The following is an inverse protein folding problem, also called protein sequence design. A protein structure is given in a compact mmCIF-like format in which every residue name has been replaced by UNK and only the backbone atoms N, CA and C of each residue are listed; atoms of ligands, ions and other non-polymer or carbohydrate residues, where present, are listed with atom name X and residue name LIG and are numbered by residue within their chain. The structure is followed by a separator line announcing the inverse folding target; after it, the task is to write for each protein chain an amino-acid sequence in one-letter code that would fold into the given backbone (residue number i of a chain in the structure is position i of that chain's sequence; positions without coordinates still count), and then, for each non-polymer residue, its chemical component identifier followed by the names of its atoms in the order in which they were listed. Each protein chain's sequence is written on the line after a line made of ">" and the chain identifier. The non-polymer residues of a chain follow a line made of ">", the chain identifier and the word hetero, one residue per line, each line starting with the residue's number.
data_IF_032419161144
#
_entry.id   IF_032419161144
#
_cell.length_a   1.000
_cell.length_b   1.000
_cell.length_c   1.000
_cell.angle_alpha   90.00
_cell.angle_beta   90.00
_cell.angle_gamma   90.00
#
_symmetry.space_group_name_H-M   'P 1'
#
loop_
_entity.id
_entity.type
_entity.pdbx_description
1 polymer ?
#
# COMPACT_ATOMS: atom_id res chain seq x y z
N UNK A 1 15.34 55.95 3.46
CA UNK A 1 14.72 54.41 2.46
C UNK A 1 13.40 54.55 1.80
N UNK A 2 13.56 54.96 0.33
CA UNK A 2 12.28 54.75 -0.48
C UNK A 2 11.31 53.81 -0.21
N UNK A 3 9.71 54.65 -0.31
CA UNK A 3 8.73 53.68 -0.40
C UNK A 3 8.63 52.66 -1.35
N UNK A 4 9.24 52.29 -1.91
CA UNK A 4 9.60 51.33 -3.08
C UNK A 4 10.57 50.41 -2.42
N UNK A 5 11.28 50.40 -1.94
CA UNK A 5 12.40 49.46 -1.38
C UNK A 5 12.05 48.75 -0.02
N UNK A 6 10.58 49.82 0.82
CA UNK A 6 10.00 49.10 1.60
C UNK A 6 8.80 48.48 1.26
N UNK A 7 8.44 48.84 0.11
CA UNK A 7 7.25 47.24 -0.14
C UNK A 7 7.73 46.22 -0.81
N UNK A 8 8.78 46.11 -1.31
CA UNK A 8 9.69 45.26 -1.84
C UNK A 8 9.94 44.26 -0.14
N UNK A 9 10.35 44.80 0.14
CA UNK A 9 11.02 44.40 2.10
C UNK A 9 10.18 43.42 2.75
N UNK A 10 8.90 44.44 2.55
CA UNK A 10 7.17 44.07 3.24
C UNK A 10 6.78 42.86 1.93
N UNK A 11 6.85 42.73 1.16
CA UNK A 11 6.23 41.63 0.13
C UNK A 11 7.21 40.21 0.17
N UNK A 12 8.31 40.27 0.60
CA UNK A 12 9.46 39.19 0.99
C UNK A 12 9.03 38.45 2.03
N UNK A 13 8.51 39.38 3.07
CA UNK A 13 8.33 38.91 4.25
C UNK A 13 7.03 38.08 4.23
N UNK A 14 6.24 38.58 3.34
CA UNK A 14 4.66 37.93 4.21
C UNK A 14 4.66 36.42 3.15
N UNK A 15 5.72 36.00 2.37
CA UNK A 15 5.91 34.84 1.42
C UNK A 15 6.14 33.38 2.42
N UNK A 16 6.93 33.66 3.87
CA UNK A 16 7.39 32.78 4.48
C UNK A 16 6.17 31.64 5.14
N UNK A 17 5.00 31.18 3.83
CA UNK A 17 4.43 30.27 5.14
C UNK A 17 5.30 29.33 4.77
N UNK A 18 5.17 28.78 6.77
CA UNK A 18 5.96 27.09 7.23
C UNK A 18 5.14 27.06 6.77
N UNK A 19 4.89 26.45 5.63
CA UNK A 19 4.11 24.94 5.61
C UNK A 19 4.31 24.03 6.07
N UNK A 20 3.62 23.88 7.70
CA UNK A 20 3.57 23.23 8.56
C UNK A 20 3.01 21.59 8.01
N UNK A 21 3.81 20.73 7.67
CA UNK A 21 3.18 19.30 7.66
C UNK A 21 2.22 19.27 8.38
N UNK A 22 1.06 18.76 8.09
CA UNK A 22 -0.27 18.37 8.76
C UNK A 22 -0.07 17.17 9.39
N UNK A 23 -0.37 17.18 10.53
CA UNK A 23 0.06 15.42 11.34
C UNK A 23 -1.79 14.91 11.45
N UNK A 24 -2.09 14.37 10.79
CA UNK A 24 -3.62 13.39 11.19
C UNK A 24 -3.12 12.46 12.18
N UNK A 25 -4.06 12.56 13.43
CA UNK A 25 -4.55 11.55 14.30
C UNK A 25 -5.66 10.73 13.71
N UNK A 26 -5.39 9.14 13.05
CA UNK A 26 -6.46 8.60 12.36
C UNK A 26 -7.29 7.95 13.51
N UNK A 27 -7.23 7.97 14.76
CA UNK A 27 -8.52 7.70 15.83
C UNK A 27 -9.64 9.00 16.01
N UNK A 28 -9.00 10.06 16.06
CA UNK A 28 -9.73 10.96 15.27
C UNK A 28 -10.02 11.15 14.35
N UNK A 29 -9.40 11.53 13.37
CA UNK A 29 -10.12 10.95 11.91
C UNK A 29 -11.23 10.07 11.78
N UNK A 30 -11.44 8.78 12.77
CA UNK A 30 -12.51 8.07 12.87
C UNK A 30 -12.14 6.60 12.27
N UNK A 31 -10.80 6.62 12.30
CA UNK A 31 -10.50 4.88 12.39
C UNK A 31 -10.84 4.12 13.33
N UNK A 32 -10.87 3.42 13.02
CA UNK A 32 -11.20 1.83 13.73
C UNK A 32 -9.71 1.23 14.69
N UNK A 33 -9.85 0.87 15.69
CA UNK A 33 -9.18 0.26 16.02
C UNK A 33 -9.16 -1.09 16.90
N UNK A 34 -10.00 -1.44 16.27
CA UNK A 34 -10.67 -3.16 16.94
C UNK A 34 -10.24 -4.13 15.99
N UNK A 35 -9.22 -4.13 15.58
CA UNK A 35 -8.89 -5.32 14.38
C UNK A 35 -9.69 -6.23 13.65
N UNK A 36 -11.18 -5.14 13.24
CA UNK A 36 -12.65 -6.21 12.42
C UNK A 36 -12.89 -5.08 11.72
N UNK A 37 -12.92 -3.57 11.71
CA UNK A 37 -13.42 -2.77 11.04
C UNK A 37 -12.33 -2.59 9.98
N UNK A 38 -12.54 -2.47 8.63
CA UNK A 38 -11.92 -2.09 7.97
C UNK A 38 -11.60 -0.61 7.44
N UNK A 39 -10.04 -0.12 7.84
CA UNK A 39 -9.79 1.22 7.46
C UNK A 39 -9.31 1.85 5.93
N UNK A 40 -9.31 1.07 5.32
CA UNK A 40 -8.33 1.14 4.07
C UNK A 40 -8.65 2.20 3.33
N UNK A 41 -9.82 2.33 2.80
CA UNK A 41 -10.48 3.90 2.45
C UNK A 41 -10.10 4.72 3.32
N UNK A 42 -10.38 5.17 4.79
CA UNK A 42 -10.05 6.01 5.53
C UNK A 42 -8.98 6.39 5.35
N UNK A 43 -7.76 5.73 5.59
CA UNK A 43 -6.33 5.52 4.92
C UNK A 43 -5.99 6.19 3.85
N UNK A 44 -6.34 5.24 2.82
CA UNK A 44 -5.73 5.98 1.45
C UNK A 44 -6.84 7.45 1.31
N UNK A 45 -7.99 7.57 1.56
CA UNK A 45 -8.46 9.23 1.48
C UNK A 45 -7.59 10.23 2.26
N UNK A 46 -6.85 10.02 3.55
CA UNK A 46 -6.59 10.88 4.03
C UNK A 46 -5.20 10.99 3.29
N UNK A 47 -3.97 9.78 2.88
CA UNK A 47 -3.03 10.19 2.14
C UNK A 47 -3.07 10.67 1.17
N UNK A 48 -4.86 10.97 0.17
CA UNK A 48 -4.95 11.41 -1.30
C UNK A 48 -5.07 12.80 -0.85
N UNK A 49 -5.83 13.31 0.34
CA UNK A 49 -5.77 14.64 0.73
C UNK A 49 -4.71 15.32 1.79
N UNK A 50 -3.97 14.75 2.38
CA UNK A 50 -2.75 15.41 2.88
C UNK A 50 -1.44 15.23 1.51
N UNK A 51 -1.28 14.47 0.46
CA UNK A 51 -0.57 14.80 -0.21
C UNK A 51 -1.09 15.85 -1.45
N UNK A 52 -2.29 16.30 -1.90
CA UNK A 52 -2.74 17.53 -2.70
C UNK A 52 -2.71 18.70 -1.35
N UNK A 53 -2.06 18.27 -0.22
CA UNK A 53 -1.74 19.78 0.48
C UNK A 53 -0.62 19.96 1.27
N UNK A 54 0.74 18.96 -0.59
CA UNK A 54 2.27 18.70 0.33
C UNK A 54 2.91 18.12 0.77
N UNK A 55 1.42 17.08 1.75
CA UNK A 55 2.64 16.04 2.41
C UNK A 55 1.86 16.30 3.94
N UNK A 56 2.36 15.26 4.55
CA UNK A 56 1.80 14.93 5.93
C UNK A 56 2.22 13.53 6.48
N UNK A 57 1.71 13.51 7.59
CA UNK A 57 1.63 12.13 8.76
C UNK A 57 0.20 12.15 9.20
N UNK A 58 0.00 10.75 8.71
CA UNK A 58 -0.87 9.28 9.46
C UNK A 58 -0.55 9.34 10.45
N UNK A 59 -0.73 9.56 11.72
CA UNK A 59 -0.31 9.07 13.09
C UNK A 59 -0.95 8.17 13.46
N UNK A 60 -1.13 6.76 13.88
CA UNK A 60 -1.58 6.31 14.55
C UNK A 60 -1.14 5.91 15.63
N UNK A 61 -2.18 6.25 16.75
CA UNK A 61 -2.36 5.70 18.24
C UNK A 61 -2.33 4.20 19.05
N UNK A 62 -2.12 3.96 19.79
CA UNK A 62 -2.23 2.65 20.61
C UNK A 62 -3.43 1.76 19.77
N UNK A 63 -3.84 0.82 19.15
CA UNK A 63 -4.59 -0.29 18.81
C UNK A 63 -4.69 -1.05 17.65
N UNK A 64 -5.68 -1.76 17.34
CA UNK A 64 -5.47 -2.64 16.03
C UNK A 64 -6.27 -2.42 14.93
N UNK A 65 -5.66 -1.92 13.98
CA UNK A 65 -6.47 -1.38 12.69
C UNK A 65 -6.19 -1.97 11.22
N UNK A 66 -7.17 -3.08 11.49
CA UNK A 66 -7.37 -3.42 10.03
C UNK A 66 -7.29 -3.14 8.66
N UNK A 67 -6.38 -2.92 8.10
CA UNK A 67 -6.63 -2.44 6.32
C UNK A 67 -6.19 -3.53 5.51
N UNK A 68 -6.98 -3.17 4.20
CA UNK A 68 -5.90 -3.61 3.09
C UNK A 68 -4.71 -2.94 2.48
N UNK A 69 -4.74 -2.76 1.18
CA UNK A 69 -3.80 -1.99 0.63
C UNK A 69 -3.98 -0.32 1.03
N UNK A 70 -2.05 -0.30 1.39
CA UNK A 70 -2.26 0.85 1.49
C UNK A 70 -1.37 1.62 0.86
N UNK A 71 -1.77 2.50 -0.31
CA UNK A 71 -0.88 3.30 -1.40
C UNK A 71 -0.08 4.77 -1.06
N UNK A 72 0.89 4.89 -0.49
CA UNK A 72 1.74 5.72 -0.22
C UNK A 72 2.07 6.83 -1.28
N UNK A 73 2.14 7.93 -1.28
CA UNK A 73 2.27 9.26 -1.97
C UNK A 73 3.77 9.89 -1.33
N UNK A 74 3.71 10.82 -2.62
CA UNK A 74 5.24 12.11 -1.72
C UNK A 74 4.56 12.73 -0.79
N UNK A 75 5.90 12.46 -0.23
CA UNK A 75 5.68 13.77 1.19
C UNK A 75 4.95 12.98 2.40
N UNK A 76 4.26 11.40 2.33
CA UNK A 76 3.57 11.22 2.96
C UNK A 76 4.30 10.29 4.53
N UNK A 77 4.58 10.65 5.61
CA UNK A 77 4.81 9.59 6.20
C UNK A 77 3.54 8.85 7.29
N UNK A 78 3.65 7.31 7.55
CA UNK A 78 3.31 6.84 8.80
C UNK A 78 3.79 6.78 9.84
N UNK A 79 3.47 6.89 10.82
CA UNK A 79 3.88 7.39 12.33
C UNK A 79 3.00 6.53 12.97
N UNK A 80 3.48 5.07 13.51
CA UNK A 80 2.95 4.12 14.41
C UNK A 80 3.55 4.28 15.88
N UNK A 81 2.56 4.71 16.77
CA UNK A 81 2.69 4.59 18.09
C UNK A 81 2.77 3.20 19.07
N UNK A 82 3.37 3.47 19.97
CA UNK A 82 4.22 1.82 20.59
C UNK A 82 2.74 1.14 21.16
N UNK A 83 2.33 0.00 20.47
CA UNK A 83 1.21 -0.36 20.75
C UNK A 83 0.20 -0.31 19.62
N UNK A 84 0.82 0.20 18.72
CA UNK A 84 -0.44 0.10 17.48
C UNK A 84 0.28 -0.70 16.36
N UNK A 85 -1.28 -1.50 15.99
CA UNK A 85 -0.51 -2.70 14.87
C UNK A 85 -1.98 -2.40 13.80
N UNK A 86 -0.68 -2.07 12.94
CA UNK A 86 -1.46 -2.17 11.01
C UNK A 86 -1.85 -3.24 11.19
N UNK A 87 -2.78 -4.30 10.78
CA UNK A 87 -3.36 -5.78 10.65
C UNK A 87 -3.96 -5.66 9.37
N UNK A 88 -3.03 -5.94 8.42
CA UNK A 88 -3.56 -6.27 7.14
C UNK A 88 -4.36 -7.29 6.86
N UNK A 89 -5.27 -6.73 5.73
CA UNK A 89 -6.35 -8.11 6.32
C UNK A 89 -6.35 -9.72 5.33
N UNK A 90 -6.38 -10.29 5.89
CA UNK A 90 -6.19 -11.61 5.21
C UNK A 90 -6.69 -12.12 3.93
N UNK A 91 -8.38 -11.23 3.70
CA UNK A 91 -9.25 -11.28 2.55
C UNK A 91 -8.44 -11.13 1.47
N UNK A 92 -8.08 -11.73 0.35
CA UNK A 92 -7.65 -11.30 -0.92
C UNK A 92 -8.77 -10.11 -1.78
N UNK A 93 -10.00 -10.27 -1.80
CA UNK A 93 -10.78 -9.09 -2.00
C UNK A 93 -10.28 -7.64 -1.79
N UNK A 94 -9.76 -7.36 -0.61
CA UNK A 94 -9.46 -6.33 0.04
C UNK A 94 -8.05 -5.88 -0.66
N UNK A 95 -7.19 -6.34 -2.18
CA UNK A 95 -6.30 -6.31 -2.96
C UNK A 95 -6.63 -6.57 -3.62
N UNK A 96 -7.89 -5.90 -4.18
CA UNK A 96 -8.07 -5.53 -5.80
C UNK A 96 -8.65 -4.06 -5.70
N UNK A 97 -8.59 -3.40 -6.92
CA UNK A 97 -8.34 -4.10 -8.07
C UNK A 97 -6.56 -4.68 -7.96
N UNK A 98 -6.36 -5.25 -9.31
CA UNK A 98 -4.83 -5.49 -9.93
C UNK A 98 -4.59 -4.27 -9.96
N UNK A 99 -3.33 -3.86 -9.73
CA UNK A 99 -2.17 -2.73 -10.39
C UNK A 99 -0.73 -3.78 -10.82
N UNK A 100 -0.27 -2.82 -11.42
CA UNK A 100 1.42 -3.82 -12.51
C UNK A 100 2.12 -3.84 -11.06
N UNK A 101 2.81 -4.76 -10.96
CA UNK A 101 3.73 -5.34 -10.17
C UNK A 101 4.87 -5.86 -10.70
N UNK A 102 6.09 -5.81 -10.34
CA UNK A 102 6.84 -6.96 -10.57
C UNK A 102 7.03 -8.04 -10.00
N UNK A 103 7.22 -9.17 -10.55
CA UNK A 103 7.06 -10.29 -10.01
C UNK A 103 8.36 -11.29 -10.46
N UNK A 104 9.62 -11.71 -9.51
CA UNK A 104 10.69 -12.07 -10.25
C UNK A 104 11.29 -11.94 -11.94
N UNK A 105 11.14 -10.35 -11.52
CA UNK A 105 11.99 -10.11 -12.90
C UNK A 105 10.89 -9.48 -14.11
N UNK A 106 9.37 -10.38 -13.43
CA UNK A 106 8.30 -9.80 -14.79
C UNK A 106 7.48 -8.57 -14.17
N UNK A 107 7.05 -8.39 -15.40
CA UNK A 107 6.02 -7.12 -15.30
C UNK A 107 4.34 -7.72 -15.34
N UNK A 108 3.84 -7.68 -14.53
CA UNK A 108 2.28 -8.07 -14.63
C UNK A 108 1.54 -7.30 -13.44
N UNK A 109 0.32 -7.38 -14.31
CA UNK A 109 -0.48 -7.37 -12.75
C UNK A 109 -1.10 -8.38 -12.01
N UNK A 110 -1.24 -7.59 -10.98
CA UNK A 110 -1.43 -8.19 -9.45
C UNK A 110 -2.25 -7.92 -8.40
N UNK A 111 -2.55 -8.39 -7.39
CA UNK A 111 -3.20 -7.91 -6.55
C UNK A 111 -1.71 -6.84 -5.75
N UNK A 112 -2.91 -5.87 -5.32
CA UNK A 112 -2.17 -4.74 -4.56
C UNK A 112 -0.78 -5.12 -3.32
N UNK A 113 -0.02 -4.90 -3.34
CA UNK A 113 0.92 -4.72 -1.85
C UNK A 113 0.17 -4.37 -0.82
N UNK A 114 0.85 -5.09 0.11
CA UNK A 114 0.54 -4.55 1.32
C UNK A 114 0.57 -2.92 1.77
N UNK A 115 2.04 -2.03 1.45
CA UNK A 115 2.21 -0.82 1.05
C UNK A 115 2.96 -1.05 -0.11
N UNK A 116 2.45 0.03 -1.14
CA UNK A 116 3.42 0.13 -2.20
C UNK A 116 3.01 1.91 -2.53
N UNK A 117 3.90 2.27 -3.20
CA UNK A 117 4.04 3.98 -4.00
C UNK A 117 4.69 3.73 -5.67
N UNK A 118 4.17 4.48 -6.43
CA UNK A 118 4.30 4.54 -7.82
C UNK A 118 4.80 5.97 -7.96
N UNK A 119 5.75 6.29 -8.43
CA UNK A 119 6.85 7.88 -8.69
C UNK A 119 6.16 8.66 -7.60
N UNK A 120 6.87 8.08 -6.30
CA UNK A 120 6.74 9.14 -5.21
C UNK A 120 7.83 8.82 -4.34
N UNK A 121 7.57 10.15 -3.73
CA UNK A 121 9.55 10.44 -3.23
C UNK A 121 9.00 10.88 -1.69
N UNK A 122 9.95 11.00 -0.85
CA UNK A 122 10.08 11.71 0.36
C UNK A 122 9.02 10.87 1.93
N UNK A 123 8.47 9.43 1.21
CA UNK A 123 8.03 8.65 2.11
C UNK A 123 8.55 8.00 3.16
N UNK A 124 8.31 8.04 4.45
CA UNK A 124 8.63 7.37 5.59
C UNK A 124 7.62 6.94 6.29
N UNK A 125 8.15 5.67 7.05
CA UNK A 125 7.39 4.57 7.80
C UNK A 125 8.14 4.82 9.05
N UNK A 126 7.74 5.09 10.12
CA UNK A 126 8.36 5.12 11.31
C UNK A 126 7.40 4.91 12.70
N UNK A 127 8.16 5.33 13.99
CA UNK A 127 7.64 4.42 15.03
C UNK A 127 7.82 3.05 15.64
N UNK A 128 7.26 2.87 16.74
CA UNK A 128 7.71 1.94 17.45
C UNK A 128 6.50 0.50 17.59
N UNK A 129 5.41 0.53 16.84
CA UNK A 129 4.27 0.09 16.56
C UNK A 129 4.61 -1.29 15.15
N UNK A 130 3.85 -1.92 14.87
CA UNK A 130 3.59 -3.33 14.72
C UNK A 130 3.05 -3.44 13.16
N UNK A 131 3.56 -3.83 11.93
CA UNK A 131 3.17 -4.21 10.67
C UNK A 131 2.60 -5.15 10.51
N UNK A 132 1.72 -6.35 10.75
CA UNK A 132 1.39 -7.64 10.59
C UNK A 132 0.40 -7.54 9.23
N UNK A 133 1.16 -8.54 8.40
CA UNK A 133 0.98 -9.04 6.95
C UNK A 133 0.05 -9.99 7.39
N UNK A 134 -0.29 -10.75 8.48
CA UNK A 134 -1.08 -12.00 8.29
C UNK A 134 -0.71 -12.80 6.97
N UNK A 135 0.43 -13.41 6.90
CA UNK A 135 0.91 -13.84 5.97
C UNK A 135 0.97 -15.52 5.80
N UNK A 136 0.10 -16.15 6.76
CA UNK A 136 -0.58 -17.34 6.77
C UNK A 136 -1.73 -17.57 6.02
N UNK A 137 -2.33 -17.26 5.40
CA UNK A 137 -3.53 -17.05 5.04
C UNK A 137 -3.06 -17.79 2.98
N UNK A 138 -2.00 -16.59 2.66
CA UNK A 138 -1.14 -16.40 1.74
C UNK A 138 -0.01 -17.09 1.48
N UNK A 139 0.38 -17.74 2.45
CA UNK A 139 1.69 -19.40 2.29
C UNK A 139 0.49 -20.22 1.78
N UNK A 140 -0.76 -20.47 3.03
CA UNK A 140 -1.68 -21.80 2.80
C UNK A 140 -1.95 -21.82 1.14
N UNK A 141 -2.50 -21.08 0.90
CA UNK A 141 -3.13 -20.71 -0.78
C UNK A 141 -2.03 -20.90 -1.60
N UNK A 142 -0.65 -20.78 -1.45
CA UNK A 142 0.91 -21.37 -2.22
C UNK A 142 1.10 -22.62 -2.34
N UNK A 143 0.76 -23.21 -0.79
CA UNK A 143 1.29 -24.23 -0.89
C UNK A 143 0.52 -25.03 -1.51
N UNK A 144 -1.06 -24.92 -1.00
CA UNK A 144 -2.05 -26.06 -1.97
C UNK A 144 -2.29 -25.82 -3.96
N UNK A 145 -1.83 -24.65 -3.89
CA UNK A 145 -1.70 -24.91 -5.39
C UNK A 145 -0.42 -25.64 -5.71
N UNK A 146 0.84 -25.52 -5.27
CA UNK A 146 1.91 -25.65 -5.67
C UNK A 146 2.04 -27.61 -5.51
N UNK A 147 1.15 -27.97 -4.55
CA UNK A 147 0.67 -29.66 -4.28
C UNK A 147 0.04 -30.06 -5.14
N UNK A 148 -1.15 -29.31 -5.40
CA UNK A 148 -2.34 -29.50 -6.77
C UNK A 148 -1.20 -30.03 -8.06
N UNK A 149 -0.39 -28.85 -7.96
CA UNK A 149 0.08 -29.23 -9.07
C UNK A 149 1.00 -30.42 -9.20
N UNK A 150 1.78 -30.86 -8.06
CA UNK A 150 2.69 -31.63 -8.19
C UNK A 150 2.18 -32.88 -8.12
N UNK A 151 0.68 -33.00 -7.50
CA UNK A 151 0.18 -34.29 -7.49
C UNK A 151 -0.65 -34.44 -8.02
N UNK A 152 -1.76 -33.82 -9.03
CA UNK A 152 -2.86 -34.42 -10.09
C UNK A 152 -2.56 -33.50 -11.17
N UNK A 153 -1.31 -33.19 -11.42
CA UNK A 153 -1.52 -32.51 -12.74
C UNK A 153 -1.50 -31.42 -13.38
N UNK A 154 -2.87 -31.15 -12.23
CA UNK A 154 -4.02 -30.36 -13.06
C UNK A 154 -3.74 -28.68 -12.26
N UNK A 155 -4.05 -27.71 -12.53
CA UNK A 155 -4.29 -26.41 -11.82
C UNK A 155 -5.14 -26.22 -11.27
N UNK A 156 -5.33 -26.34 -10.21
CA UNK A 156 -7.21 -26.14 -9.62
C UNK A 156 -6.80 -23.82 -9.89
N UNK A 157 -7.99 -23.87 -10.65
CA UNK A 157 -8.13 -22.36 -10.60
C UNK A 157 -9.15 -22.39 -9.86
N UNK A 158 -8.10 -20.93 -8.91
CA UNK A 158 -8.91 -20.46 -8.43
C UNK A 158 -9.59 -19.29 -8.60
N UNK A 159 -10.59 -18.71 -7.78
CA UNK A 159 -11.76 -17.83 -8.13
C UNK A 159 -11.08 -16.68 -8.73
N UNK A 160 -10.01 -15.90 -8.63
CA UNK A 160 -9.30 -14.63 -9.56
C UNK A 160 -8.45 -15.10 -10.89
N UNK A 161 -8.25 -16.11 -11.34
CA UNK A 161 -7.69 -16.41 -12.11
C UNK A 161 -8.03 -15.73 -13.57
N UNK A 162 -9.55 -16.19 -13.96
CA UNK A 162 -9.96 -15.44 -14.47
C UNK A 162 -10.15 -13.87 -14.57
N UNK A 163 -9.89 -13.36 -13.72
CA UNK A 163 -9.61 -12.38 -13.56
C UNK A 163 -8.19 -11.21 -14.32
N UNK A 164 -7.24 -12.40 -13.48
CA UNK A 164 -5.90 -12.18 -13.43
C UNK A 164 -5.80 -12.27 -15.39
N UNK A 165 -6.18 -13.56 -15.57
CA UNK A 165 -5.66 -13.48 -17.26
C UNK A 165 -6.65 -12.65 -18.25
N UNK A 166 -7.29 -11.77 -17.98
CA UNK A 166 -7.86 -10.99 -18.41
C UNK A 166 -7.70 -9.34 -18.26
N UNK A 167 -6.62 -9.28 -17.44
CA UNK A 167 -5.71 -8.18 -16.83
C UNK A 167 -4.23 -7.96 -17.78
N UNK A 168 -3.98 -9.35 -17.74
CA UNK A 168 -2.89 -9.88 -18.66
C UNK A 168 -2.53 -10.47 -19.76
N UNK A 169 -1.15 -9.80 -20.70
CA UNK A 169 -1.21 -10.54 -21.74
C UNK A 169 -0.47 -11.85 -21.20
N UNK A 170 -0.97 -13.17 -20.92
CA UNK A 170 -0.21 -14.24 -20.66
C UNK A 170 0.60 -14.67 -21.63
N UNK A 171 0.68 -14.73 -22.90
CA UNK A 171 1.62 -15.07 -23.83
C UNK A 171 3.02 -14.52 -23.76
N UNK A 172 2.82 -12.92 -23.83
CA UNK A 172 3.98 -12.07 -23.43
C UNK A 172 4.82 -12.78 -21.90
N UNK A 173 3.88 -12.69 -21.27
CA UNK A 173 4.65 -13.21 -19.56
C UNK A 173 5.17 -14.61 -19.81
N UNK A 174 4.34 -15.92 -20.39
CA UNK A 174 4.72 -17.15 -20.72
C UNK A 174 6.15 -17.01 -21.12
N UNK A 175 6.49 -15.92 -22.50
CA UNK A 175 7.32 -16.29 -23.23
C UNK A 175 8.25 -15.33 -22.10
N UNK A 176 8.48 -14.79 -21.26
CA UNK A 176 9.61 -14.25 -20.56
C UNK A 176 10.40 -15.34 -19.78
N UNK A 177 9.16 -16.01 -19.12
CA UNK A 177 9.05 -17.13 -17.85
C UNK A 177 10.00 -17.83 -18.09
N UNK A 178 9.69 -18.25 -19.49
CA UNK A 178 9.55 -19.88 -20.23
C UNK A 178 9.43 -20.98 -18.88
N UNK A 179 8.30 -20.61 -18.20
CA UNK A 179 7.49 -21.54 -16.52
C UNK A 179 6.59 -20.91 -17.13
N UNK A 180 6.16 -22.48 -16.18
CA UNK A 180 4.10 -22.63 -15.98
C UNK A 180 3.86 -21.73 -14.42
N UNK A 181 4.80 -20.78 -14.11
CA UNK A 181 4.59 -20.04 -12.73
C UNK A 181 3.33 -19.28 -12.70
N UNK A 182 2.86 -18.87 -14.15
CA UNK A 182 1.92 -17.77 -14.22
C UNK A 182 0.75 -17.94 -13.42
N UNK A 183 0.32 -19.22 -12.72
CA UNK A 183 -0.73 -20.08 -12.70
C UNK A 183 -1.05 -19.86 -11.10
N UNK A 184 0.54 -19.30 -10.49
CA UNK A 184 0.21 -19.03 -9.23
C UNK A 184 -0.10 -18.04 -8.72
N UNK A 185 -0.96 -18.39 -7.38
CA UNK A 185 -1.34 -16.59 -7.06
C UNK A 185 0.25 -15.76 -7.03
N UNK A 186 0.29 -14.77 -6.91
CA UNK A 186 1.52 -14.06 -6.93
C UNK A 186 1.53 -13.57 -5.09
N UNK A 187 2.38 -14.76 -5.03
CA UNK A 187 2.45 -14.43 -3.66
C UNK A 187 3.66 -13.40 -3.86
N UNK A 188 3.66 -11.83 -3.11
CA UNK A 188 4.63 -10.79 -3.03
C UNK A 188 4.94 -11.28 -2.00
N UNK A 189 6.42 -11.65 -2.25
CA UNK A 189 7.45 -12.17 -0.91
C UNK A 189 7.99 -10.55 -0.98
N UNK A 190 7.07 -9.73 -0.43
CA UNK A 190 7.90 -8.49 0.56
C UNK A 190 8.92 -9.16 1.50
N UNK A 191 10.41 -9.05 0.85
CA UNK A 191 11.05 -9.24 1.97
C UNK A 191 11.21 -8.28 2.78
N UNK A 192 10.39 -8.27 4.02
CA UNK A 192 10.83 -7.61 5.01
C UNK A 192 12.57 -7.30 5.70
#
# INVERSE_FOLDING_TARGET
>A
MNLRTTLIVFLCFCATTVLRAERVDMLKAGAKANGKTLNTKLINSTIDRLNRGGGGTLFFPAGTYLTGSIHLKSNITLELEAGATLLFSDNFDDYLPFVEVRHEGVMMKSFQPLIYAVDAENITIKGEGTLDGQGKKWWMEFFRVMIDLKDNGMRDVNKYQPLWDAANDTTAIYAETNKDYVNTLPVSYTHL
#
